data_IF_937230582736
#
_entry.id   IF_937230582736
#
_cell.length_a   1.000
_cell.length_b   1.000
_cell.length_c   1.000
_cell.angle_alpha   90.00
_cell.angle_beta   90.00
_cell.angle_gamma   90.00
#
_symmetry.space_group_name_H-M   'P 1'
#
loop_
_entity.id
_entity.type
_entity.pdbx_description
1 polymer ?
#
# COMPACT_ATOMS: atom_id res chain seq x y z
N UNK A 1 15.30 -20.15 -0.35
CA UNK A 1 13.60 -20.01 -0.69
C UNK A 1 13.76 -18.51 -0.97
N UNK A 2 13.01 -17.75 -1.21
CA UNK A 2 12.18 -16.35 -1.56
C UNK A 2 11.63 -16.21 -0.31
N UNK A 3 11.84 -14.89 0.33
CA UNK A 3 10.90 -14.05 1.78
C UNK A 3 10.00 -13.88 0.50
N UNK A 4 8.62 -14.76 1.16
CA UNK A 4 7.14 -13.29 1.06
C UNK A 4 6.75 -13.09 2.46
N UNK A 5 6.62 -12.04 2.08
CA UNK A 5 6.33 -10.89 2.85
C UNK A 5 4.57 -10.11 2.18
N UNK A 6 4.16 -9.85 3.00
CA UNK A 6 2.18 -9.32 3.24
C UNK A 6 2.43 -8.22 3.94
N UNK A 7 2.19 -7.26 3.68
CA UNK A 7 1.78 -5.74 4.28
C UNK A 7 0.07 -5.02 3.74
N UNK A 8 -0.01 -4.77 5.04
CA UNK A 8 -1.79 -4.38 5.39
C UNK A 8 -1.70 -3.44 6.03
N UNK A 9 -1.92 -2.23 4.82
CA UNK A 9 -2.02 -0.87 5.85
C UNK A 9 -3.18 0.29 4.51
N UNK A 10 -2.74 1.51 4.57
CA UNK A 10 -3.00 2.34 3.74
C UNK A 10 -2.44 3.83 3.87
N UNK A 11 -2.68 4.62 3.48
CA UNK A 11 -2.41 6.11 3.64
C UNK A 11 -0.73 6.35 3.47
N UNK A 12 -0.07 7.35 3.92
CA UNK A 12 1.00 7.85 3.82
C UNK A 12 2.17 6.98 4.59
N UNK A 13 1.79 6.17 5.83
CA UNK A 13 2.55 4.99 6.41
C UNK A 13 2.83 3.85 5.37
N UNK A 14 1.59 3.43 4.84
CA UNK A 14 1.82 2.20 4.32
C UNK A 14 3.23 2.60 2.89
N UNK A 15 2.66 4.09 2.04
CA UNK A 15 3.97 4.31 1.44
C UNK A 15 5.39 4.54 1.87
N UNK A 16 6.08 5.14 3.56
CA UNK A 16 6.93 5.06 3.66
C UNK A 16 7.51 3.33 3.59
N UNK A 17 6.75 2.50 4.53
CA UNK A 17 7.28 1.03 4.52
C UNK A 17 7.52 0.73 2.82
N UNK A 18 6.61 0.64 2.20
CA UNK A 18 7.33 0.62 0.83
C UNK A 18 8.30 0.93 -0.31
N UNK A 19 8.04 2.58 0.45
CA UNK A 19 9.59 3.01 0.09
C UNK A 19 10.92 2.33 0.67
N UNK A 20 10.84 1.75 1.97
CA UNK A 20 11.86 1.42 2.33
C UNK A 20 12.23 -0.37 2.10
N UNK A 21 10.89 -1.00 1.99
CA UNK A 21 11.32 -2.50 1.49
C UNK A 21 11.58 -2.06 -0.53
N UNK A 22 11.81 -1.14 -1.03
CA UNK A 22 12.00 -1.30 -2.68
C UNK A 22 13.38 -1.43 -2.43
N UNK A 23 13.62 -2.86 -3.53
CA UNK A 23 14.71 -3.49 -3.78
C UNK A 23 15.19 -4.50 -3.15
N UNK A 24 14.54 -4.87 -2.12
CA UNK A 24 14.75 -5.92 -0.87
C UNK A 24 14.29 -7.01 -2.20
N UNK A 25 15.37 -8.05 -1.52
CA UNK A 25 15.02 -9.80 -2.93
C UNK A 25 13.74 -10.45 -1.99
N UNK A 26 12.14 -10.92 -2.70
CA UNK A 26 11.39 -11.56 -2.48
C UNK A 26 10.05 -11.11 -3.32
N UNK A 27 9.13 -11.83 -2.69
CA UNK A 27 7.76 -11.81 -3.42
C UNK A 27 7.01 -10.71 -2.09
N UNK A 28 6.45 -9.67 -2.73
CA UNK A 28 6.05 -8.56 -1.85
C UNK A 28 4.23 -8.74 -2.38
N UNK A 29 3.14 -8.57 -1.39
CA UNK A 29 2.11 -8.53 -1.53
C UNK A 29 1.41 -7.41 -0.45
N UNK A 30 0.54 -6.73 -1.24
CA UNK A 30 0.02 -5.58 -0.81
C UNK A 30 -1.36 -5.25 -0.46
N UNK A 31 -1.85 -5.33 0.53
CA UNK A 31 -3.09 -4.79 0.71
C UNK A 31 -3.68 -3.97 1.22
N UNK A 32 -4.49 -3.30 0.36
CA UNK A 32 -4.36 -1.56 0.84
C UNK A 32 -6.12 -1.58 0.98
N UNK A 33 -6.46 -0.49 2.27
CA UNK A 33 -7.45 -0.48 2.31
C UNK A 33 -7.73 0.95 1.77
N UNK A 34 -9.39 0.18 1.11
CA UNK A 34 -10.60 1.18 -0.02
C UNK A 34 -11.31 2.04 1.03
N UNK A 35 -11.28 2.30 2.17
CA UNK A 35 -12.46 2.91 3.02
C UNK A 35 -12.55 3.93 3.40
N UNK A 36 -11.66 4.40 2.79
CA UNK A 36 -11.39 6.54 3.11
C UNK A 36 -11.72 7.03 1.54
N UNK A 37 -13.08 8.05 2.22
CA UNK A 37 -13.54 8.56 0.97
C UNK A 37 -13.08 10.37 1.10
N UNK A 38 -11.97 10.34 1.30
CA UNK A 38 -10.87 11.61 1.65
C UNK A 38 -10.40 11.65 -0.19
N UNK A 39 -9.33 12.56 -0.16
CA UNK A 39 -8.25 13.60 -0.80
C UNK A 39 -8.62 12.60 -2.74
N UNK A 40 -7.99 12.55 -3.01
CA UNK A 40 -8.13 12.65 -4.69
C UNK A 40 -9.37 11.18 -4.79
N UNK A 41 -8.94 10.32 -4.23
CA UNK A 41 -9.64 8.77 -4.41
C UNK A 41 -11.16 8.91 -4.16
N UNK A 42 -11.55 9.98 -3.07
CA UNK A 42 -12.88 10.31 -2.67
C UNK A 42 -13.60 11.46 -4.17
N UNK A 43 -12.52 12.32 -4.11
CA UNK A 43 -13.12 13.35 -5.26
C UNK A 43 -13.24 12.24 -6.93
N UNK A 44 -12.65 11.30 -7.30
CA UNK A 44 -12.76 10.23 -8.28
C UNK A 44 -14.32 9.86 -8.00
N UNK A 45 -14.49 9.08 -7.15
CA UNK A 45 -15.67 8.66 -6.24
C UNK A 45 -16.93 9.52 -6.64
N UNK A 46 -17.12 10.43 -6.07
CA UNK A 46 -18.07 11.28 -5.99
C UNK A 46 -18.07 11.88 -7.95
N UNK A 47 -17.86 12.14 -8.28
CA UNK A 47 -17.87 12.14 -9.95
C UNK A 47 -18.44 11.00 -10.91
#
# INVERSE_FOLDING_TARGET
MRERVTVIGGGHGLAAVLAALRGEPGELTVVVTVADDGGSSGELRRR
#
